data_IF_252001039405
#
_entry.id   IF_252001039405
#
_cell.length_a   1.000
_cell.length_b   1.000
_cell.length_c   1.000
_cell.angle_alpha   90.00
_cell.angle_beta   90.00
_cell.angle_gamma   90.00
#
_symmetry.space_group_name_H-M   'P 1'
#
loop_
_entity.id
_entity.type
_entity.pdbx_description
1 polymer ?
#
# COMPACT_ATOMS: atom_id res chain seq x y z
N UNK A 1 -28.96 18.55 -21.01
CA UNK A 1 -27.78 18.19 -19.62
C UNK A 1 -28.56 17.69 -18.30
N UNK A 2 -28.85 16.54 -18.15
CA UNK A 2 -29.06 15.61 -16.80
C UNK A 2 -28.09 15.49 -15.85
N UNK A 3 -28.52 16.57 -14.63
CA UNK A 3 -27.30 16.47 -13.45
C UNK A 3 -27.98 15.10 -12.94
N UNK A 4 -26.68 14.31 -13.09
CA UNK A 4 -26.94 13.13 -11.81
C UNK A 4 -26.65 13.45 -10.62
N UNK A 5 -27.80 12.82 -9.43
CA UNK A 5 -28.24 12.83 -8.34
C UNK A 5 -27.02 12.98 -7.68
N UNK A 6 -26.89 14.16 -6.85
CA UNK A 6 -25.64 13.74 -5.64
C UNK A 6 -25.61 12.86 -5.15
N UNK A 7 -24.54 11.56 -4.60
CA UNK A 7 -25.37 10.72 -3.56
C UNK A 7 -25.93 11.76 -2.50
N UNK A 8 -26.31 11.24 -1.37
CA UNK A 8 -27.02 11.75 0.15
C UNK A 8 -25.76 12.32 1.02
N UNK A 9 -25.56 13.35 1.33
CA UNK A 9 -24.09 13.64 1.75
C UNK A 9 -23.76 12.90 2.65
N UNK A 10 -24.45 11.79 3.71
CA UNK A 10 -23.92 10.73 4.48
C UNK A 10 -23.09 10.30 3.85
N UNK A 11 -23.72 9.44 2.70
CA UNK A 11 -22.96 8.80 1.96
C UNK A 11 -21.74 9.17 1.63
N UNK A 12 -21.50 10.18 1.34
CA UNK A 12 -20.57 10.44 0.56
C UNK A 12 -19.11 10.60 1.87
N UNK A 13 -19.90 11.31 3.33
CA UNK A 13 -19.16 11.10 4.75
C UNK A 13 -18.41 9.25 4.54
N UNK A 14 -19.61 9.03 4.57
CA UNK A 14 -18.70 7.23 4.37
C UNK A 14 -17.62 6.91 3.50
N UNK A 15 -17.61 7.15 2.51
CA UNK A 15 -16.36 7.03 2.10
C UNK A 15 -14.96 7.10 2.14
N UNK A 16 -14.71 8.04 2.44
CA UNK A 16 -12.93 8.13 3.55
C UNK A 16 -12.68 6.51 4.87
N UNK A 17 -13.95 6.47 5.31
CA UNK A 17 -13.73 5.63 6.41
C UNK A 17 -13.73 3.67 5.77
N UNK A 18 -14.78 4.24 4.56
CA UNK A 18 -14.81 2.99 3.90
C UNK A 18 -13.70 2.88 2.99
N UNK A 19 -12.82 3.32 2.80
CA UNK A 19 -11.87 3.30 1.81
C UNK A 19 -10.51 2.69 2.61
N UNK A 20 -10.54 3.58 4.18
CA UNK A 20 -9.61 2.97 5.07
C UNK A 20 -9.54 1.17 5.64
N UNK A 21 -11.24 1.09 5.77
CA UNK A 21 -11.10 -0.07 5.90
C UNK A 21 -10.93 -1.07 4.81
N UNK A 22 -10.72 -1.12 4.28
CA UNK A 22 -10.89 -1.71 2.56
C UNK A 22 -9.07 -1.66 2.37
N UNK A 23 -8.51 -0.63 2.28
CA UNK A 23 -7.21 -0.43 2.44
C UNK A 23 -6.48 -1.38 3.35
N UNK A 24 -6.74 -1.01 4.79
CA UNK A 24 -6.48 -2.01 5.59
C UNK A 24 -6.48 -3.35 5.43
N UNK A 25 -7.56 -4.05 5.08
CA UNK A 25 -7.48 -5.63 4.69
C UNK A 25 -6.87 -5.90 3.78
N UNK A 26 -6.25 -4.85 2.87
CA UNK A 26 -4.29 -5.75 2.09
C UNK A 26 -4.01 -6.28 3.24
N UNK A 27 -3.73 -5.90 3.71
CA UNK A 27 -2.76 -6.43 5.15
C UNK A 27 -2.91 -7.62 5.43
N UNK A 28 -4.28 -7.45 5.59
CA UNK A 28 -5.19 -8.93 6.26
C UNK A 28 -4.90 -10.04 5.18
N UNK A 29 -5.52 -9.40 3.90
CA UNK A 29 -5.66 -10.11 2.84
C UNK A 29 -4.21 -11.30 2.79
N UNK A 30 -3.12 -10.50 2.81
CA UNK A 30 -1.63 -10.83 2.92
C UNK A 30 -1.63 -11.93 3.74
N UNK A 31 -1.59 -12.02 4.65
CA UNK A 31 -1.76 -12.29 6.34
C UNK A 31 -2.60 -13.72 5.63
N UNK A 32 -3.58 -13.45 5.64
CA UNK A 32 -4.70 -14.90 5.32
C UNK A 32 -4.37 -15.92 4.30
N UNK A 33 -3.68 -15.40 3.10
CA UNK A 33 -3.38 -16.21 2.06
C UNK A 33 -1.79 -16.69 2.21
N UNK A 34 -1.05 -16.01 2.51
CA UNK A 34 0.53 -16.72 2.43
C UNK A 34 0.40 -17.73 3.56
N UNK A 35 -0.14 -18.49 4.28
CA UNK A 35 0.26 -19.70 4.55
C UNK A 35 -0.57 -21.30 3.50
N UNK A 36 -1.03 -20.46 2.22
CA UNK A 36 -1.33 -21.44 1.45
C UNK A 36 -0.59 -21.26 -0.11
N UNK A 37 0.23 -20.72 -0.29
CA UNK A 37 1.66 -19.92 -1.25
C UNK A 37 2.19 -19.01 -0.69
N UNK A 38 3.66 -18.87 -1.49
CA UNK A 38 4.60 -18.11 -1.25
C UNK A 38 4.39 -16.73 -1.36
N UNK A 39 4.84 -15.75 -1.14
CA UNK A 39 4.33 -14.23 -1.50
C UNK A 39 4.85 -13.22 -2.63
N UNK A 40 5.55 -13.88 -3.46
CA UNK A 40 5.74 -13.33 -4.93
C UNK A 40 5.08 -14.37 -5.91
N UNK A 41 4.48 -15.52 -5.82
CA UNK A 41 3.65 -16.52 -6.31
C UNK A 41 2.48 -15.87 -6.13
N UNK A 42 1.90 -15.35 -5.07
CA UNK A 42 0.71 -14.76 -4.46
C UNK A 42 0.39 -13.80 -5.43
N UNK A 43 1.47 -12.40 -5.38
CA UNK A 43 1.42 -11.65 -6.12
C UNK A 43 1.57 -12.06 -7.88
N UNK A 44 1.94 -12.76 -8.46
CA UNK A 44 2.03 -12.97 -9.63
C UNK A 44 0.76 -13.73 -9.88
N UNK A 45 0.12 -14.30 -9.31
CA UNK A 45 -1.26 -14.75 -9.38
C UNK A 45 -2.24 -13.56 -9.91
N UNK A 46 -2.39 -12.93 -8.42
CA UNK A 46 -3.30 -11.53 -8.67
C UNK A 46 -2.87 -10.67 -9.62
N UNK A 47 -1.98 -10.36 -10.36
CA UNK A 47 -1.89 -9.49 -11.10
C UNK A 47 -2.00 -9.96 -12.27
N UNK A 48 -1.88 -11.21 -12.74
CA UNK A 48 -2.08 -12.32 -14.11
C UNK A 48 -3.96 -11.98 -13.62
N UNK A 49 -4.69 -12.28 -12.82
CA UNK A 49 -5.86 -12.04 -13.01
C UNK A 49 -6.68 -10.38 -13.17
N UNK A 50 -5.91 -9.57 -12.32
CA UNK A 50 -6.11 -8.14 -12.32
C UNK A 50 -6.21 -7.67 -14.10
N UNK A 51 -4.73 -8.26 -14.47
CA UNK A 51 -4.21 -8.22 -15.97
C UNK A 51 -5.25 -8.40 -17.04
N UNK A 52 -5.91 -10.08 -16.82
CA UNK A 52 -7.66 -10.26 -17.59
C UNK A 52 -8.45 -9.54 -17.05
N UNK A 53 -9.03 -8.87 -15.84
CA UNK A 53 -10.08 -8.44 -15.43
C UNK A 53 -9.79 -6.89 -16.32
N UNK A 54 -8.69 -6.39 -15.75
CA UNK A 54 -8.88 -5.15 -16.69
C UNK A 54 -8.70 -4.82 -18.05
N UNK A 55 -7.97 -6.20 -18.85
CA UNK A 55 -8.16 -6.25 -20.20
C UNK A 55 -9.52 -6.56 -20.82
N UNK A 56 -10.28 -6.69 -20.24
CA UNK A 56 -11.88 -7.18 -20.53
C UNK A 56 -12.55 -5.84 -20.15
N UNK A 57 -12.24 -5.14 -19.70
CA UNK A 57 -13.04 -3.64 -19.13
C UNK A 57 -12.20 -2.81 -20.17
N UNK A 58 -11.01 -2.57 -20.46
CA UNK A 58 -10.73 -1.62 -21.54
C UNK A 58 -11.34 -2.22 -22.59
N UNK A 59 -11.78 -3.12 -23.27
CA UNK A 59 -12.16 -4.24 -24.45
C UNK A 59 -13.87 -3.90 -24.09
N UNK A 60 -14.26 -3.90 -23.43
CA UNK A 60 -15.71 -3.32 -23.40
C UNK A 60 -15.97 -2.14 -23.13
N UNK A 61 -15.45 -1.43 -22.41
CA UNK A 61 -15.36 0.22 -22.36
C UNK A 61 -14.51 0.94 -23.72
N UNK A 62 -14.02 0.31 -24.32
CA UNK A 62 -13.49 0.82 -25.21
C UNK A 62 -12.24 1.96 -24.87
N UNK A 63 -12.29 1.36 -23.37
CA UNK A 63 -11.11 2.93 -23.02
C UNK A 63 -9.89 3.55 -23.53
N UNK A 64 -9.80 4.55 -23.47
CA UNK A 64 -8.38 5.17 -24.44
C UNK A 64 -7.01 4.90 -24.11
N UNK A 65 -6.03 4.41 -25.05
CA UNK A 65 -5.06 3.97 -24.33
C UNK A 65 -3.61 5.54 -24.45
N UNK A 66 -3.17 5.41 -23.74
CA UNK A 66 -2.08 6.48 -23.99
C UNK A 66 -1.68 6.81 -25.27
N UNK A 67 -1.23 8.09 -26.21
CA UNK A 67 -0.74 7.89 -27.20
C UNK A 67 0.92 7.93 -27.48
N UNK A 68 1.32 8.01 -26.53
CA UNK A 68 2.71 8.32 -26.24
C UNK A 68 4.06 6.84 -25.96
N UNK A 69 4.35 6.35 -25.95
CA UNK A 69 5.67 5.41 -26.03
C UNK A 69 6.37 5.90 -24.33
N UNK A 70 6.44 7.08 -24.37
CA UNK A 70 6.84 7.47 -23.01
C UNK A 70 5.82 7.94 -21.99
N UNK A 71 4.41 8.04 -22.29
CA UNK A 71 3.48 7.69 -21.25
C UNK A 71 3.55 6.54 -20.67
N UNK A 72 3.75 5.53 -21.42
CA UNK A 72 3.50 4.01 -21.20
C UNK A 72 4.82 3.41 -20.67
N UNK A 73 5.96 3.90 -20.76
CA UNK A 73 6.89 3.98 -19.78
C UNK A 73 6.55 4.50 -18.39
N UNK A 74 6.60 5.78 -18.11
CA UNK A 74 6.23 6.87 -17.24
C UNK A 74 5.73 5.69 -16.27
N UNK A 75 3.72 5.09 -16.87
CA UNK A 75 3.06 4.64 -15.91
C UNK A 75 3.94 3.27 -15.52
N UNK A 76 4.62 2.79 -16.36
CA UNK A 76 5.15 1.29 -16.38
C UNK A 76 6.19 1.31 -14.59
N UNK A 77 6.72 2.24 -14.78
CA UNK A 77 7.72 2.51 -13.79
C UNK A 77 6.87 2.91 -12.41
N UNK A 78 5.90 4.05 -12.36
CA UNK A 78 5.36 4.04 -11.38
C UNK A 78 4.27 2.82 -10.85
N UNK A 79 3.78 2.09 -11.47
CA UNK A 79 3.49 0.87 -11.42
C UNK A 79 4.13 -0.50 -10.59
N UNK A 80 6.02 -0.03 -11.46
CA UNK A 80 7.08 -1.13 -10.80
C UNK A 80 6.49 -1.02 -9.21
N UNK A 81 6.88 0.55 -9.14
CA UNK A 81 6.99 0.71 -8.00
C UNK A 81 6.08 0.95 -6.89
N UNK A 82 4.78 1.02 -6.90
CA UNK A 82 3.72 1.34 -6.37
C UNK A 82 3.16 -0.17 -6.25
N UNK A 83 3.12 -0.98 -7.23
CA UNK A 83 2.88 -2.63 -6.66
C UNK A 83 3.81 -3.44 -7.22
N UNK A 84 4.54 -3.62 -7.76
CA UNK A 84 5.85 -4.52 -7.61
C UNK A 84 6.57 -4.55 -6.19
N UNK A 85 7.46 -3.18 -6.33
CA UNK A 85 7.84 -2.94 -5.30
C UNK A 85 7.94 -2.80 -3.89
N UNK A 86 6.59 -2.41 -3.49
CA UNK A 86 5.93 -2.05 -2.23
C UNK A 86 5.34 -3.21 -1.96
N UNK A 87 4.33 -4.20 -2.78
CA UNK A 87 3.54 -5.06 -2.26
C UNK A 87 4.88 -6.38 -2.42
N UNK A 88 5.81 -6.51 -2.94
CA UNK A 88 6.57 -7.75 -3.01
C UNK A 88 7.05 -7.77 -1.41
N UNK A 89 7.39 -6.12 -0.96
CA UNK A 89 8.54 -6.11 -0.03
C UNK A 89 7.12 -6.03 1.12
N UNK A 90 6.21 -5.78 1.04
CA UNK A 90 5.03 -5.96 2.37
C UNK A 90 4.55 -8.03 2.32
N UNK A 91 4.33 -8.06 1.33
CA UNK A 91 4.13 -10.02 1.65
C UNK A 91 4.88 -10.52 1.62
N UNK A 92 6.07 -10.18 1.03
CA UNK A 92 7.91 -10.79 2.48
C UNK A 92 7.79 -10.69 3.42
N UNK A 93 7.86 -9.66 3.80
CA UNK A 93 7.56 -9.39 5.55
C UNK A 93 6.79 -9.91 6.33
N UNK A 94 5.89 -9.81 5.96
CA UNK A 94 4.65 -10.51 6.23
C UNK A 94 4.96 -12.08 6.56
N UNK A 95 5.24 -12.52 5.51
CA UNK A 95 5.44 -14.06 5.11
C UNK A 95 6.89 -14.39 6.24
N UNK A 96 7.34 -13.46 6.38
CA UNK A 96 8.80 -14.09 7.64
C UNK A 96 8.23 -13.76 8.97
N UNK A 97 7.10 -13.00 8.87
CA UNK A 97 6.32 -12.91 10.49
C UNK A 97 6.36 -11.72 11.22
N UNK A 98 6.56 -10.43 10.40
CA UNK A 98 6.23 -9.16 10.56
C UNK A 98 4.69 -9.30 10.88
N UNK A 99 4.66 -8.73 11.85
CA UNK A 99 2.31 -8.20 12.18
C UNK A 99 2.33 -7.70 11.43
N UNK A 100 1.03 -7.74 10.96
CA UNK A 100 0.14 -6.73 10.21
C UNK A 100 0.25 -5.44 9.93
N UNK A 101 -0.69 -5.09 11.50
CA UNK A 101 -0.04 -3.51 11.99
C UNK A 101 1.08 -2.96 11.94
N UNK A 102 1.99 -3.80 11.84
CA UNK A 102 3.76 -3.43 12.25
C UNK A 102 4.04 -2.98 10.70
N UNK A 103 3.77 -4.05 9.92
CA UNK A 103 4.44 -3.55 8.10
C UNK A 103 2.83 -2.54 7.66
N UNK A 104 2.22 -2.50 7.99
CA UNK A 104 1.22 -1.19 8.05
C UNK A 104 1.54 0.03 8.38
N UNK A 105 2.47 -0.13 9.74
CA UNK A 105 2.97 1.13 10.30
C UNK A 105 3.70 1.57 9.70
N UNK A 106 5.09 1.01 9.26
CA UNK A 106 6.29 0.99 8.66
C UNK A 106 5.94 1.71 7.55
N UNK A 107 5.39 1.17 6.60
CA UNK A 107 4.86 1.94 5.44
C UNK A 107 3.76 2.81 5.31
N UNK A 108 3.24 2.94 6.45
CA UNK A 108 2.71 4.43 6.79
C UNK A 108 3.92 5.47 6.92
N UNK A 109 4.80 5.23 7.29
CA UNK A 109 5.75 6.67 7.45
C UNK A 109 5.93 7.22 6.04
N UNK A 110 5.46 6.20 5.00
CA UNK A 110 5.72 7.40 3.68
C UNK A 110 5.50 8.78 3.50
N UNK A 111 4.73 9.56 4.07
CA UNK A 111 4.34 10.85 4.02
C UNK A 111 5.20 11.60 4.65
N UNK A 112 5.58 11.07 6.05
CA UNK A 112 6.69 11.51 6.69
C UNK A 112 8.27 11.69 5.41
N UNK A 113 8.48 11.02 4.85
CA UNK A 113 9.84 10.58 4.26
C UNK A 113 9.53 11.35 2.78
N UNK A 114 7.96 11.49 1.93
CA UNK A 114 7.91 12.02 1.08
C UNK A 114 7.75 13.88 1.51
N UNK A 115 7.41 14.15 2.52
CA UNK A 115 7.66 15.23 3.00
C UNK A 115 9.03 15.91 3.04
N UNK A 116 9.96 14.73 3.83
CA UNK A 116 11.21 15.29 3.38
C UNK A 116 11.72 15.56 1.91
N UNK A 117 11.70 14.37 1.45
CA UNK A 117 12.48 14.30 0.07
C UNK A 117 11.51 15.41 -1.01
N UNK A 118 10.35 15.79 -0.75
CA UNK A 118 9.82 16.82 -1.58
C UNK A 118 10.84 18.21 -1.22
N UNK A 119 10.30 18.32 0.67
CA UNK A 119 11.11 19.28 0.60
C UNK A 119 12.77 19.84 0.02
N UNK A 120 13.38 18.72 0.13
CA UNK A 120 15.07 18.83 -0.04
C UNK A 120 15.08 18.87 -1.79
N UNK A 121 14.36 17.37 -2.74
CA UNK A 121 13.94 18.22 -4.39
C UNK A 121 13.55 18.75 -4.99
N UNK A 122 12.47 19.54 -4.09
CA UNK A 122 11.65 20.43 -4.29
C UNK A 122 12.35 21.76 -4.27
N UNK A 123 13.35 22.11 -3.06
CA UNK A 123 13.38 23.39 -2.50
C UNK A 123 12.37 24.29 -1.39
N UNK A 124 11.36 23.12 -1.40
CA UNK A 124 10.47 23.78 0.07
C UNK A 124 11.14 23.49 1.16
N UNK A 125 11.05 24.74 2.37
CA UNK A 125 11.36 24.94 3.68
C UNK A 125 10.57 23.53 4.67
N UNK A 126 11.56 22.85 5.09
CA UNK A 126 10.62 21.97 6.01
C UNK A 126 10.62 22.43 7.03
N UNK A 127 9.24 23.08 7.86
CA UNK A 127 9.05 23.58 8.85
C UNK A 127 9.70 22.84 10.25
N UNK A 128 9.73 23.27 11.13
CA UNK A 128 10.24 22.51 12.57
C UNK A 128 9.19 21.86 12.83
N UNK A 129 8.09 21.45 12.94
CA UNK A 129 6.84 20.38 13.14
C UNK A 129 6.99 19.10 12.20
N UNK A 130 7.29 19.62 11.08
CA UNK A 130 7.79 18.77 10.10
C UNK A 130 8.77 17.46 10.56
N UNK A 131 10.12 18.48 11.09
CA UNK A 131 11.32 17.31 11.73
C UNK A 131 10.68 16.88 12.95
N UNK A 132 9.92 17.55 13.75
CA UNK A 132 9.91 16.44 14.93
C UNK A 132 8.40 16.06 15.03
N UNK A 133 7.76 15.64 14.06
CA UNK A 133 6.74 14.75 13.39
C UNK A 133 7.87 13.47 12.89
N UNK A 134 8.66 13.64 12.21
CA UNK A 134 9.35 12.78 11.89
C UNK A 134 10.08 12.32 12.41
N UNK A 135 10.67 12.75 13.05
CA UNK A 135 11.77 12.31 14.60
C UNK A 135 10.48 11.50 15.47
N UNK A 136 9.33 12.19 15.89
CA UNK A 136 8.41 10.89 16.73
C UNK A 136 7.83 9.53 15.67
N UNK A 137 8.02 9.81 14.69
CA UNK A 137 7.50 8.97 13.37
C UNK A 137 8.72 7.62 13.54
N UNK A 138 9.56 7.89 13.40
CA UNK A 138 10.71 7.12 13.52
C UNK A 138 11.36 6.51 14.86
N UNK A 139 11.59 7.34 15.73
CA UNK A 139 11.23 7.02 17.39
C UNK A 139 9.97 5.78 17.12
N UNK A 140 9.00 6.15 17.07
CA UNK A 140 7.53 5.14 17.13
C UNK A 140 7.91 3.82 16.26
N UNK A 141 8.63 3.46 15.65
CA UNK A 141 8.76 2.76 14.63
C UNK A 141 10.12 2.27 15.00
N UNK A 142 10.95 2.56 16.07
CA UNK A 142 12.10 2.43 16.33
C UNK A 142 11.62 1.33 17.71
N UNK A 143 10.79 1.92 18.13
CA UNK A 143 10.23 1.58 19.65
C UNK A 143 9.21 -0.13 19.37
N UNK A 144 8.52 -0.30 17.93
CA UNK A 144 8.08 -1.48 17.55
C UNK A 144 9.18 -2.52 17.30
N UNK A 145 9.94 -2.15 17.02
CA UNK A 145 11.53 -2.75 16.41
C UNK A 145 12.35 -3.58 17.68
N UNK A 146 12.71 -2.40 18.70
CA UNK A 146 12.93 -3.01 19.61
C UNK A 146 12.05 -3.77 20.54
N UNK A 147 10.88 -4.15 20.38
CA UNK A 147 10.17 -5.04 21.19
C UNK A 147 10.23 -6.54 20.55
N UNK A 148 10.73 -6.40 19.65
CA UNK A 148 11.42 -7.65 18.31
C UNK A 148 12.68 -7.76 18.97
N UNK A 149 13.79 -7.28 19.10
CA UNK A 149 15.14 -7.09 18.70
C UNK A 149 15.55 -8.05 19.86
N UNK A 150 14.96 -7.81 21.51
CA UNK A 150 15.12 -8.81 22.26
C UNK A 150 14.58 -10.38 22.25
N UNK A 151 13.51 -10.71 21.10
CA UNK A 151 12.97 -11.63 20.99
C UNK A 151 13.49 -12.57 19.69
N UNK A 152 14.03 -12.06 18.58
CA UNK A 152 14.00 -12.80 17.69
C UNK A 152 15.62 -12.89 17.19
N UNK A 153 16.22 -13.96 16.54
CA UNK A 153 17.96 -13.51 16.06
C UNK A 153 17.58 -12.36 14.70
N UNK A 154 19.13 -11.69 15.01
CA UNK A 154 19.15 -10.70 14.00
C UNK A 154 18.65 -11.31 12.42
N UNK A 155 19.64 -12.61 12.15
CA UNK A 155 19.04 -12.90 10.60
C UNK A 155 17.51 -12.92 10.38
N UNK A 156 16.44 -13.28 11.71
CA UNK A 156 14.81 -12.89 11.39
C UNK A 156 14.44 -11.56 11.40
N UNK A 157 14.88 -10.90 12.54
CA UNK A 157 14.66 -9.89 12.11
C UNK A 157 14.83 -9.03 11.02
N UNK A 158 16.10 -9.39 10.21
CA UNK A 158 16.57 -8.85 8.90
C UNK A 158 15.47 -9.14 7.86
N UNK A 159 15.15 -10.12 7.89
CA UNK A 159 14.25 -10.93 6.83
C UNK A 159 12.79 -10.39 7.23
N UNK A 160 12.18 -9.98 8.12
CA UNK A 160 11.33 -9.27 8.65
C UNK A 160 11.25 -7.60 7.82
N UNK A 161 12.15 -6.96 8.79
CA UNK A 161 12.56 -5.81 8.18
C UNK A 161 13.03 -5.27 7.17
N UNK A 162 13.77 -5.73 6.56
CA UNK A 162 14.21 -5.16 4.71
C UNK A 162 13.18 -5.39 3.69
N UNK A 163 12.22 -6.16 3.59
CA UNK A 163 11.32 -5.93 2.52
C UNK A 163 10.37 -5.15 3.17
N UNK A 164 9.90 -4.80 4.22
CA UNK A 164 8.94 -3.49 4.68
C UNK A 164 9.97 -2.39 4.57
N UNK A 165 11.34 -2.29 4.83
CA UNK A 165 11.48 -0.85 4.22
C UNK A 165 12.00 -0.57 2.56
N UNK A 166 12.15 -1.44 2.15
CA UNK A 166 12.08 -1.96 0.53
C UNK A 166 10.61 -1.54 0.00
N UNK A 167 10.03 -1.89 0.77
CA UNK A 167 8.35 -1.54 0.73
C UNK A 167 8.32 -0.29 0.00
N UNK A 168 8.68 0.20 1.63
CA UNK A 168 8.29 1.81 1.99
C UNK A 168 9.37 3.01 1.34
N UNK A 169 10.44 2.66 0.77
CA UNK A 169 11.21 3.33 -0.38
C UNK A 169 10.42 2.93 -1.29
N UNK A 170 9.86 2.21 -1.81
CA UNK A 170 8.90 1.45 -3.26
C UNK A 170 7.73 2.66 -3.04
N UNK A 171 6.74 2.36 -2.17
CA UNK A 171 5.58 3.35 -2.25
C UNK A 171 6.42 5.01 -2.41
N UNK A 172 7.26 5.22 -1.31
CA UNK A 172 7.61 6.62 -1.72
C UNK A 172 8.16 7.18 -2.99
N UNK A 173 9.38 6.13 -3.61
CA UNK A 173 9.85 6.69 -5.03
C UNK A 173 8.33 6.35 -6.32
N UNK A 174 7.74 5.64 -5.69
CA UNK A 174 6.36 5.56 -6.91
C UNK A 174 5.48 6.28 -6.66
N UNK A 175 5.16 6.93 -5.74
CA UNK A 175 4.43 7.50 -5.46
C UNK A 175 4.79 9.46 -5.68
N UNK A 176 5.97 9.62 -5.34
CA UNK A 176 6.77 10.95 -5.69
C UNK A 176 7.01 10.65 -7.31
N UNK A 177 7.35 9.29 -8.00
CA UNK A 177 7.49 9.46 -9.70
C UNK A 177 6.27 9.96 -10.22
N UNK A 178 5.28 9.04 -9.99
CA UNK A 178 3.78 9.15 -10.15
C UNK A 178 3.40 10.70 -10.45
N UNK A 179 3.56 11.37 -9.19
CA UNK A 179 3.31 12.57 -9.33
C UNK A 179 4.17 13.87 -10.31
N UNK A 180 5.32 13.01 -10.78
CA UNK A 180 5.93 14.17 -11.41
C UNK A 180 5.75 13.73 -12.92
N UNK A 181 5.79 12.34 -13.25
CA UNK A 181 5.74 11.99 -14.90
C UNK A 181 4.54 11.78 -14.85
N UNK A 182 3.25 11.44 -14.42
CA UNK A 182 2.09 10.72 -14.90
C UNK A 182 1.03 11.47 -13.69
N UNK A 183 1.16 12.27 -14.10
CA UNK A 183 -0.11 13.05 -12.78
C UNK A 183 -1.45 13.03 -13.20
N UNK A 184 -1.97 12.33 -14.69
CA UNK A 184 -3.01 12.08 -15.01
C UNK A 184 -3.21 10.96 -15.82
N UNK A 185 -3.83 10.33 -15.84
CA UNK A 185 -3.91 8.68 -16.86
C UNK A 185 -5.17 8.43 -16.73
N UNK A 186 -5.69 7.66 -18.18
CA UNK A 186 -7.06 6.92 -17.68
C UNK A 186 -7.04 5.60 -16.94
N UNK A 187 -7.24 5.54 -15.59
CA UNK A 187 -7.61 4.19 -14.67
C UNK A 187 -7.49 2.79 -15.35
N UNK A 188 -7.85 2.55 -16.62
CA UNK A 188 -8.76 1.35 -16.84
C UNK A 188 -7.11 0.92 -17.87
N UNK A 189 -6.84 1.88 -18.76
CA UNK A 189 -5.71 1.13 -19.31
C UNK A 189 -4.40 1.49 -18.27
N UNK A 190 -4.45 2.32 -17.77
CA UNK A 190 -3.31 2.62 -16.63
C UNK A 190 -3.19 1.50 -15.69
N UNK A 191 -4.16 0.77 -15.39
CA UNK A 191 -3.66 -0.62 -14.62
C UNK A 191 -2.91 -1.27 -14.85
N UNK A 192 -3.94 -1.75 -16.51
CA UNK A 192 -3.11 -2.34 -17.16
C UNK A 192 -1.40 -2.38 -17.45
N UNK A 193 -1.41 -1.27 -17.62
CA UNK A 193 0.14 -0.64 -17.82
C UNK A 193 0.98 -0.57 -16.84
N UNK A 194 0.46 -0.49 -15.39
CA UNK A 194 1.06 -0.54 -14.17
C UNK A 194 1.45 -1.97 -14.15
N UNK A 195 0.45 -2.57 -13.82
CA UNK A 195 0.01 -4.41 -13.73
C UNK A 195 1.50 -5.20 -14.49
N UNK A 196 1.56 -5.02 -15.44
CA UNK A 196 1.82 -5.52 -16.29
C UNK A 196 3.85 -5.69 -16.45
N UNK A 197 4.00 -4.71 -16.22
CA UNK A 197 5.66 -4.79 -15.73
C UNK A 197 5.58 -5.41 -14.16
N UNK A 198 4.35 -5.65 -13.40
CA UNK A 198 4.82 -6.27 -11.69
C UNK A 198 4.78 -7.42 -11.77
N UNK A 199 3.75 -8.25 -13.07
CA UNK A 199 3.72 -9.29 -13.20
C UNK A 199 4.57 -9.72 -14.08
N UNK A 200 5.34 -9.25 -14.98
CA UNK A 200 7.12 -9.70 -15.43
C UNK A 200 8.01 -10.05 -14.60
N UNK A 201 8.36 -8.56 -13.31
CA UNK A 201 9.42 -8.59 -12.61
C UNK A 201 8.94 -9.52 -11.32
N UNK A 202 8.09 -9.26 -11.07
CA UNK A 202 7.38 -10.27 -9.98
C UNK A 202 7.35 -12.00 -9.84
N UNK A 203 6.61 -11.93 -11.05
CA UNK A 203 6.91 -13.75 -11.59
C UNK A 203 8.21 -14.20 -12.02
N UNK A 204 9.10 -13.39 -12.74
CA UNK A 204 10.79 -13.32 -12.98
C UNK A 204 10.72 -13.86 -11.57
N UNK A 205 10.77 -13.15 -10.46
CA UNK A 205 11.80 -13.56 -8.94
C UNK A 205 11.13 -14.90 -8.55
N UNK A 206 9.53 -14.62 -8.85
CA UNK A 206 9.27 -15.91 -7.83
C UNK A 206 9.49 -17.46 -8.79
N UNK A 207 9.56 -17.38 -10.09
CA UNK A 207 10.45 -18.32 -10.69
C UNK A 207 11.52 -18.66 -10.54
N UNK A 208 13.00 -17.79 -9.99
CA UNK A 208 13.68 -17.80 -9.63
C UNK A 208 14.15 -18.31 -7.98
N UNK A 209 13.31 -17.33 -7.27
CA UNK A 209 13.38 -17.55 -6.02
C UNK A 209 12.20 -18.73 -4.71
N UNK A 210 11.55 -18.74 -5.65
CA UNK A 210 10.00 -19.28 -4.91
C UNK A 210 9.44 -21.03 -5.34
N UNK A 211 8.81 -21.79 -5.12
CA UNK A 211 8.48 -22.89 -5.65
C UNK A 211 7.29 -22.77 -6.70
N UNK A 212 6.13 -21.75 -6.71
CA UNK A 212 5.55 -21.88 -7.04
C UNK A 212 4.47 -22.35 -7.18
N UNK A 213 4.29 -23.21 -6.07
CA UNK A 213 3.47 -24.34 -5.67
C UNK A 213 2.31 -23.57 -4.65
N UNK A 214 0.78 -24.15 -5.03
CA UNK A 214 -0.22 -23.16 -4.62
C UNK A 214 -1.38 -24.21 -3.79
N UNK A 215 -1.27 -24.46 -2.47
CA UNK A 215 -2.25 -25.10 -1.96
C UNK A 215 -3.76 -24.35 -1.94
N UNK A 216 -4.21 -25.03 -3.36
CA UNK A 216 -5.83 -24.62 -3.27
C UNK A 216 -6.58 -24.87 -2.31
N UNK A 217 -7.20 -23.95 -1.82
CA UNK A 217 -7.96 -23.25 -0.36
C UNK A 217 -9.57 -22.73 -0.75
N UNK A 218 -10.32 -22.86 -0.09
CA UNK A 218 -11.95 -21.75 0.04
C UNK A 218 -11.48 -20.82 0.95
N UNK A 219 -10.10 -20.59 2.13
CA UNK A 219 -9.26 -19.48 2.58
C UNK A 219 -8.68 -18.73 1.45
N UNK A 220 -8.11 -19.60 0.61
CA UNK A 220 -6.94 -19.10 -0.55
C UNK A 220 -7.55 -18.27 -1.28
N UNK A 221 -8.91 -18.76 -1.89
CA UNK A 221 -9.52 -18.34 -3.12
C UNK A 221 -10.19 -16.80 -2.81
N UNK A 222 -10.63 -16.86 -1.47
CA UNK A 222 -10.67 -15.48 -1.09
C UNK A 222 -10.41 -14.53 -0.74
N UNK A 223 -8.58 -14.72 -0.15
CA UNK A 223 -8.04 -14.30 -0.07
C UNK A 223 -7.35 -13.65 -1.47
N UNK A 224 -7.38 -14.05 -2.22
CA UNK A 224 -6.76 -13.89 -3.76
C UNK A 224 -8.17 -13.03 -4.35
N UNK A 225 -9.01 -13.60 -4.25
CA UNK A 225 -10.49 -12.87 -4.66
C UNK A 225 -10.59 -11.63 -4.31
N UNK A 226 -10.44 -11.48 -2.66
CA UNK A 226 -10.81 -9.94 -2.04
C UNK A 226 -9.37 -9.30 -2.76
N UNK A 227 -8.59 -9.48 -2.70
CA UNK A 227 -7.20 -8.28 -2.68
C UNK A 227 -7.17 -8.27 -4.84
N UNK A 228 -8.19 -9.06 -5.20
CA UNK A 228 -8.20 -8.34 -6.51
C UNK A 228 -9.63 -7.73 -6.76
N UNK A 229 -10.44 -8.12 -6.63
CA UNK A 229 -11.83 -7.34 -6.57
C UNK A 229 -11.69 -6.08 -5.55
N UNK A 230 -11.81 -6.08 -4.44
CA UNK A 230 -11.90 -5.42 -3.36
C UNK A 230 -11.13 -4.52 -3.42
N UNK A 231 -9.77 -5.10 -3.04
CA UNK A 231 -8.47 -3.82 -3.09
C UNK A 231 -8.14 -3.44 -4.42
N UNK A 232 -7.63 -4.01 -5.51
CA UNK A 232 -6.94 -3.98 -6.76
C UNK A 232 -8.15 -2.81 -7.43
N UNK A 233 -9.20 -3.19 -7.83
CA UNK A 233 -10.56 -2.89 -8.52
C UNK A 233 -11.19 -1.09 -7.29
N UNK A 234 -11.71 -1.73 -6.66
CA UNK A 234 -12.77 -1.42 -5.08
C UNK A 234 -12.01 -0.64 -4.75
N UNK A 235 -10.95 -0.03 -3.71
CA UNK A 235 -10.07 0.08 -3.25
C UNK A 235 -9.25 1.34 -3.88
N UNK A 236 -8.71 1.22 -5.20
CA UNK A 236 -8.07 1.93 -6.32
C UNK A 236 -9.17 2.72 -6.64
N UNK A 237 -10.12 1.94 -6.75
CA UNK A 237 -11.59 3.15 -7.43
C UNK A 237 -11.59 4.18 -6.88
N UNK A 238 -12.21 3.97 -5.08
CA UNK A 238 -12.71 5.07 -4.75
C UNK A 238 -11.37 5.54 -3.78
N UNK A 239 -10.33 5.31 -4.01
CA UNK A 239 -9.15 6.45 -3.74
C UNK A 239 -9.10 7.64 -4.98
N UNK A 240 -9.46 6.96 -6.39
CA UNK A 240 -9.51 8.30 -7.34
C UNK A 240 -10.56 8.70 -7.30
N UNK A 241 -11.67 8.32 -6.97
CA UNK A 241 -13.00 8.93 -6.57
C UNK A 241 -12.84 10.01 -5.87
N UNK A 242 -11.89 9.56 -4.26
CA UNK A 242 -12.17 10.74 -3.31
C UNK A 242 -11.17 11.57 -3.81
N UNK A 243 -9.98 11.51 -4.14
CA UNK A 243 -8.60 12.42 -4.97
C UNK A 243 -9.79 13.35 -5.71
N UNK A 244 -10.45 12.62 -6.48
CA UNK A 244 -11.77 13.75 -7.68
C UNK A 244 -12.29 14.40 -6.75
N UNK A 245 -12.52 14.02 -5.80
CA UNK A 245 -14.09 14.79 -4.92
C UNK A 245 -13.62 15.88 -3.59
N UNK A 246 -12.24 15.54 -2.76
CA UNK A 246 -11.26 16.10 -2.35
C UNK A 246 -10.62 16.23 -2.44
N UNK A 247 -9.72 17.41 -1.64
CA UNK A 247 -8.36 17.59 -1.97
C UNK A 247 -7.35 16.72 -1.31
N UNK A 248 -6.21 16.69 -1.93
CA UNK A 248 -5.37 15.16 -1.90
C UNK A 248 -4.76 15.37 -0.30
N UNK A 249 -4.73 16.55 -0.11
CA UNK A 249 -4.20 16.69 1.34
C UNK A 249 -5.12 15.76 2.39
N UNK A 250 -6.64 15.35 2.72
CA UNK A 250 -7.57 14.77 2.61
C UNK A 250 -7.30 13.30 2.68
N UNK A 251 -7.41 13.24 1.43
CA UNK A 251 -6.96 12.02 1.14
C UNK A 251 -5.74 11.24 1.47
N UNK A 252 -4.90 11.99 1.84
CA UNK A 252 -3.63 11.67 2.42
C UNK A 252 -3.73 11.04 4.30
N UNK A 253 -4.90 11.82 4.82
CA UNK A 253 -4.79 11.54 6.07
C UNK A 253 -5.61 10.22 6.50
N UNK A 254 -5.89 10.04 5.64
CA UNK A 254 -6.73 8.52 5.51
C UNK A 254 -6.31 7.08 5.97
N UNK A 255 -4.72 7.48 5.26
CA UNK A 255 -3.71 6.42 5.22
C UNK A 255 -3.19 6.21 6.61
N UNK A 256 -3.34 7.19 7.91
CA UNK A 256 -2.96 7.07 9.10
C UNK A 256 -4.16 6.26 9.95
N UNK A 257 -5.23 6.25 9.32
CA UNK A 257 -5.58 5.31 9.67
C UNK A 257 -5.73 3.55 9.87
N UNK A 258 -4.97 3.63 8.66
CA UNK A 258 -4.67 2.33 8.18
C UNK A 258 -3.76 1.32 8.99
N UNK A 259 -2.62 2.10 10.18
CA UNK A 259 -2.03 0.83 11.10
C UNK A 259 -2.83 0.54 12.17
N UNK A 260 -3.55 1.45 12.54
CA UNK A 260 -4.66 0.92 13.54
C UNK A 260 -5.19 0.30 13.33
N UNK A 261 -6.33 0.69 12.44
CA UNK A 261 -7.62 -0.28 11.67
C UNK A 261 -6.89 -1.63 11.34
N UNK A 262 -5.73 -1.51 10.78
CA UNK A 262 -5.12 -3.26 10.45
C UNK A 262 -5.10 -3.85 11.40
N UNK A 263 -4.26 -3.25 12.60
CA UNK A 263 -3.52 -4.01 13.87
C UNK A 263 -5.05 -4.71 14.73
N UNK A 264 -6.05 -3.94 14.64
CA UNK A 264 -7.41 -4.13 14.89
C UNK A 264 -8.24 -5.58 14.57
N UNK A 265 -8.08 -5.45 13.14
CA UNK A 265 -8.81 -6.36 12.09
C UNK A 265 -7.84 -7.63 12.56
N UNK A 266 -6.19 -7.54 12.84
CA UNK A 266 -5.28 -8.52 12.69
C UNK A 266 -5.24 -8.88 14.31
N UNK A 267 -5.84 -8.40 15.17
CA UNK A 267 -6.03 -9.14 16.55
C UNK A 267 -7.40 -9.47 16.44
N UNK A 268 -8.53 -9.58 15.97
CA UNK A 268 -9.80 -9.76 15.98
C UNK A 268 -9.89 -11.19 15.04
N UNK A 269 -9.36 -11.27 13.38
CA UNK A 269 -9.01 -12.17 13.12
C UNK A 269 -8.40 -13.76 13.52
N UNK A 270 -7.22 -13.05 13.90
CA UNK A 270 -5.90 -14.05 13.62
C UNK A 270 -5.11 -13.92 15.45
N UNK A 271 -5.87 -13.45 16.20
CA UNK A 271 -5.16 -13.38 17.51
C UNK A 271 -4.00 -12.34 17.67
N UNK A 272 -3.72 -11.43 16.57
CA UNK A 272 -2.42 -11.20 16.70
C UNK A 272 -2.33 -9.83 17.93
N UNK A 273 -1.59 -10.07 18.96
CA UNK A 273 -1.12 -9.70 20.24
C UNK A 273 -0.55 -8.59 20.22
N UNK A 274 -0.41 -7.49 19.79
CA UNK A 274 0.91 -6.46 20.08
C UNK A 274 1.15 -5.77 21.60
N UNK A 275 2.74 -5.75 21.65
CA UNK A 275 2.82 -5.92 22.84
C UNK A 275 3.31 -4.22 23.57
N UNK A 276 3.86 -3.97 24.46
CA UNK A 276 3.09 -2.39 25.60
C UNK A 276 4.01 -1.35 24.17
N UNK A 277 5.38 -2.13 24.29
CA UNK A 277 6.16 -1.23 23.04
C UNK A 277 5.44 -1.03 21.60
N UNK A 278 5.25 -2.00 21.03
CA UNK A 278 4.21 -1.78 19.70
C UNK A 278 3.32 -1.06 20.07
N UNK A 279 2.33 -0.69 20.90
CA UNK A 279 1.26 -0.37 20.76
C UNK A 279 1.73 1.58 21.30
N UNK A 280 2.77 1.58 21.98
CA UNK A 280 3.58 3.08 22.23
C UNK A 280 3.89 3.50 21.24
N UNK A 281 4.36 2.45 20.22
CA UNK A 281 5.11 2.74 18.87
C UNK A 281 4.08 3.34 18.06
N UNK A 282 3.23 2.31 17.84
CA UNK A 282 2.04 2.66 16.65
C UNK A 282 1.32 4.57 17.41
N UNK A 283 0.98 4.61 18.33
CA UNK A 283 0.92 5.83 19.34
C UNK A 283 1.98 7.43 19.30
N UNK A 284 3.31 6.77 19.36
CA UNK A 284 3.94 7.85 19.03
C UNK A 284 4.15 7.83 17.08
N UNK A 285 4.21 7.22 16.18
CA UNK A 285 4.08 7.20 15.09
C UNK A 285 2.88 7.86 14.26
N UNK A 286 1.90 7.51 15.11
CA UNK A 286 0.09 8.33 14.95
C UNK A 286 0.59 9.80 15.62
N UNK A 287 0.87 10.14 16.30
CA UNK A 287 1.10 11.40 17.02
C UNK A 287 2.36 12.42 16.18
N UNK A 288 3.64 11.54 15.52
CA UNK A 288 4.34 12.44 15.01
C UNK A 288 3.97 12.81 13.43
N UNK A 289 3.02 11.81 12.83
CA UNK A 289 2.60 11.89 11.64
C UNK A 289 1.21 13.18 11.97
N UNK A 290 0.57 13.36 12.90
CA UNK A 290 -0.13 14.34 13.14
C UNK A 290 0.52 15.99 13.30
N UNK A 291 1.72 15.95 14.24
CA UNK A 291 2.37 16.88 14.17
C UNK A 291 2.68 17.28 13.12
N UNK A 292 3.09 16.52 12.11
CA UNK A 292 3.83 16.81 10.78
C UNK A 292 2.87 17.53 9.71
N UNK A 293 1.60 17.57 9.88
CA UNK A 293 0.41 17.80 8.84
C UNK A 293 -0.03 19.22 9.59
N UNK A 294 0.01 19.60 10.64
CA UNK A 294 -0.28 21.18 11.62
C UNK A 294 0.63 22.03 11.16
N UNK A 295 2.24 21.71 10.26
CA UNK A 295 2.98 22.34 9.84
C UNK A 295 2.91 22.94 8.17
N UNK A 296 1.60 23.07 7.89
CA UNK A 296 0.85 23.49 6.50
C UNK A 296 0.38 24.49 7.01
#
# INVERSE_FOLDING_TARGET
MTQRPSPPAMAAALLPWLFVLLWSTGFIGAKFGLPYVEPLTFLTLRYAIVLVLMAAVVLVLRAPWPRSARQWLHIGVSGLFVHGVYLAGVFTAIAHGLPSGVTALVVGLQPLITALVAGTLLGESVRPRQWAGLALGFTGVALVVAGKIASVPVHALLAMLVPAVVALAGITAGTLYQKRFCPTFDLRTGSVIQYLPCLVATGALALATETMQVRWSGEFLFALGWLVLVLSVGAVSLLNLLIRRGGAVHVASLFYLTPPATALIAWAMFGETLGGLALAGMALTAAGVWLARQGR
#
